data_IF_008946715363
#
_entry.id   IF_008946715363
#
_cell.length_a   1.000
_cell.length_b   1.000
_cell.length_c   1.000
_cell.angle_alpha   90.00
_cell.angle_beta   90.00
_cell.angle_gamma   90.00
#
_symmetry.space_group_name_H-M   'P 1'
#
loop_
_entity.id
_entity.type
_entity.pdbx_description
1 polymer ?
#
# COMPACT_ATOMS: atom_id res chain seq x y z
N UNK A 1 0.49 -8.90 -55.17
CA UNK A 1 -0.20 -8.45 -53.60
C UNK A 1 0.88 -7.99 -53.03
N UNK A 2 0.31 -6.72 -52.28
CA UNK A 2 0.63 -5.53 -51.27
C UNK A 2 0.04 -6.53 -50.02
N UNK A 3 0.74 -6.64 -49.00
CA UNK A 3 0.59 -6.90 -47.09
C UNK A 3 -0.26 -5.31 -46.98
N UNK A 4 -1.70 -5.78 -46.53
CA UNK A 4 -1.80 -4.42 -45.75
C UNK A 4 -1.32 -4.36 -44.45
N UNK A 5 -0.72 -3.33 -44.80
CA UNK A 5 -0.28 -2.69 -43.44
C UNK A 5 -1.52 -2.12 -42.36
N UNK A 6 -1.67 -2.55 -41.46
CA UNK A 6 -2.57 -1.93 -40.38
C UNK A 6 -1.67 -0.62 -39.70
N UNK A 7 -2.43 0.58 -40.01
CA UNK A 7 -1.88 1.63 -38.88
C UNK A 7 -1.71 1.55 -37.91
N UNK A 8 -0.19 1.52 -37.38
CA UNK A 8 0.25 1.31 -35.97
C UNK A 8 -0.66 2.43 -35.04
N UNK A 9 -1.44 2.02 -34.73
CA UNK A 9 -2.17 2.71 -33.41
C UNK A 9 -1.56 3.38 -32.64
N UNK A 10 -0.96 3.99 -32.29
CA UNK A 10 -0.32 4.91 -31.01
C UNK A 10 -1.50 4.80 -29.25
N UNK A 11 -1.02 3.66 -28.87
CA UNK A 11 -1.49 3.64 -27.69
C UNK A 11 -1.74 5.08 -26.95
N UNK A 12 -2.92 5.31 -26.66
CA UNK A 12 -3.64 6.89 -25.89
C UNK A 12 -2.70 7.27 -24.57
N UNK A 13 -1.94 8.05 -25.09
CA UNK A 13 -0.55 8.10 -23.82
C UNK A 13 -1.15 8.32 -22.68
N UNK A 14 -2.66 8.58 -22.30
CA UNK A 14 -3.86 9.05 -21.19
C UNK A 14 -3.25 7.23 -20.56
N UNK A 15 -3.69 6.32 -20.90
CA UNK A 15 -3.64 5.04 -20.69
C UNK A 15 -1.83 4.38 -19.73
N UNK A 16 -0.82 5.34 -19.93
CA UNK A 16 0.49 5.22 -19.63
C UNK A 16 0.19 5.37 -18.09
N UNK A 17 -0.51 6.42 -17.38
CA UNK A 17 -0.41 6.66 -15.83
C UNK A 17 -0.98 6.01 -15.24
N UNK A 18 -2.27 4.96 -15.49
CA UNK A 18 -2.95 4.18 -14.78
C UNK A 18 -2.47 2.77 -14.83
N UNK A 19 -1.35 2.52 -15.93
CA UNK A 19 -0.11 1.21 -15.51
C UNK A 19 0.90 2.10 -15.15
N UNK A 20 1.73 2.95 -14.39
CA UNK A 20 2.68 3.20 -14.06
C UNK A 20 2.75 3.05 -12.32
N UNK A 21 3.69 2.07 -12.37
CA UNK A 21 4.50 1.71 -10.62
C UNK A 21 3.86 3.27 -9.84
N UNK A 22 3.28 2.59 -8.56
CA UNK A 22 2.90 4.18 -7.60
C UNK A 22 3.97 4.94 -7.48
N UNK A 23 5.30 4.28 -7.30
CA UNK A 23 6.39 5.13 -6.94
C UNK A 23 6.44 6.37 -8.05
N UNK A 24 6.45 6.18 -9.38
CA UNK A 24 6.15 6.92 -10.20
C UNK A 24 5.35 8.14 -10.40
N UNK A 25 4.13 8.02 -9.81
CA UNK A 25 3.21 9.34 -9.49
C UNK A 25 3.68 10.71 -9.74
N UNK A 26 4.77 10.58 -8.02
CA UNK A 26 4.97 11.92 -8.13
C UNK A 26 5.49 12.72 -8.90
N UNK A 27 6.51 12.24 -9.41
CA UNK A 27 7.42 12.59 -10.76
C UNK A 27 6.42 12.64 -12.29
N UNK A 28 5.58 11.78 -12.10
CA UNK A 28 4.18 11.70 -13.69
C UNK A 28 2.87 13.09 -13.10
N UNK A 29 3.15 13.36 -11.92
CA UNK A 29 2.56 14.85 -11.40
C UNK A 29 3.11 15.88 -11.36
N UNK A 30 4.33 15.83 -11.48
CA UNK A 30 4.97 16.92 -11.56
C UNK A 30 5.63 17.34 -13.38
N UNK A 31 6.01 16.53 -13.70
CA UNK A 31 6.23 16.47 -15.24
C UNK A 31 4.54 16.77 -15.82
N UNK A 32 3.57 16.27 -15.62
CA UNK A 32 2.34 16.77 -16.23
C UNK A 32 1.73 18.28 -15.70
N UNK A 33 1.95 18.63 -14.81
CA UNK A 33 2.03 19.81 -14.72
C UNK A 33 2.62 20.61 -14.88
N UNK A 34 3.69 20.72 -14.93
CA UNK A 34 4.77 21.58 -16.19
C UNK A 34 4.31 21.56 -17.42
N UNK A 35 4.22 20.43 -17.76
CA UNK A 35 3.22 20.43 -19.33
C UNK A 35 2.18 21.34 -19.54
N UNK A 36 1.33 21.28 -19.11
CA UNK A 36 -0.05 21.58 -18.70
C UNK A 36 0.13 23.10 -18.46
N UNK A 37 1.03 24.03 -17.52
CA UNK A 37 1.29 25.32 -17.20
C UNK A 37 1.82 26.02 -18.48
N UNK A 38 2.61 24.82 -19.57
CA UNK A 38 3.47 25.91 -20.57
C UNK A 38 2.38 26.02 -21.44
N UNK A 39 1.75 24.65 -21.84
CA UNK A 39 0.21 24.54 -22.83
C UNK A 39 -0.56 25.68 -22.63
N UNK A 40 -1.24 26.51 -21.62
CA UNK A 40 -1.87 27.48 -20.99
C UNK A 40 -1.81 28.35 -21.74
N UNK A 41 -0.27 28.91 -21.44
CA UNK A 41 0.72 29.76 -22.00
C UNK A 41 0.47 30.38 -23.37
N UNK A 42 0.75 28.54 -24.18
CA UNK A 42 0.61 28.82 -25.19
C UNK A 42 -0.73 28.92 -25.97
N UNK A 43 -0.97 29.01 -27.92
CA UNK A 43 -1.98 28.81 -28.26
C UNK A 43 -2.63 27.29 -28.57
N UNK A 44 -1.40 26.49 -28.28
CA UNK A 44 -1.89 24.98 -28.29
C UNK A 44 -3.34 24.41 -27.42
N UNK A 45 -3.47 23.64 -27.93
CA UNK A 45 -5.02 23.08 -27.44
C UNK A 45 -4.62 21.93 -26.97
N UNK A 46 -3.02 21.39 -26.32
CA UNK A 46 -2.64 19.91 -25.95
C UNK A 46 -3.15 19.99 -24.53
N UNK A 47 -3.54 21.33 -23.83
CA UNK A 47 -4.07 21.40 -22.27
C UNK A 47 -5.22 20.83 -21.91
N UNK A 48 -6.19 20.56 -23.30
CA UNK A 48 -7.20 19.40 -22.40
C UNK A 48 -7.01 17.98 -22.82
N UNK A 49 -5.75 17.69 -22.84
CA UNK A 49 -4.88 16.18 -23.05
C UNK A 49 -4.44 16.04 -21.90
N UNK A 50 -3.21 17.23 -21.01
CA UNK A 50 -2.71 17.46 -20.37
C UNK A 50 -3.62 17.55 -18.59
N UNK A 51 -4.91 18.39 -18.91
CA UNK A 51 -5.51 18.59 -17.81
C UNK A 51 -6.27 16.87 -17.49
N UNK A 52 -6.59 16.20 -18.17
CA UNK A 52 -7.05 14.79 -18.39
C UNK A 52 -5.40 13.90 -17.99
N UNK A 53 -4.88 14.07 -18.25
CA UNK A 53 -3.55 13.42 -17.71
C UNK A 53 -2.80 13.19 -16.12
N UNK A 54 -3.30 15.15 -15.72
CA UNK A 54 -3.08 14.87 -14.22
C UNK A 54 -4.41 14.50 -13.25
N UNK A 55 -5.62 14.70 -14.20
CA UNK A 55 -6.49 13.79 -13.22
C UNK A 55 -6.58 12.46 -12.98
N UNK A 56 -6.41 11.97 -14.11
CA UNK A 56 -5.77 10.46 -13.95
C UNK A 56 -4.65 9.90 -12.89
N UNK A 57 -3.39 10.67 -13.11
CA UNK A 57 -2.37 10.80 -11.80
C UNK A 57 -3.22 10.59 -10.48
N UNK A 58 -3.71 12.09 -10.54
CA UNK A 58 -4.91 12.07 -9.14
C UNK A 58 -6.07 10.58 -8.56
N UNK A 59 -6.12 10.31 -9.45
CA UNK A 59 -7.11 9.40 -9.50
C UNK A 59 -6.75 8.09 -8.84
N UNK A 60 -5.55 7.83 -10.01
CA UNK A 60 -4.51 6.52 -9.58
C UNK A 60 -3.94 6.74 -8.11
N UNK A 61 -3.25 7.89 -7.52
CA UNK A 61 -2.86 8.36 -6.21
C UNK A 61 -3.76 7.98 -5.27
N UNK A 62 -5.27 8.21 -5.38
CA UNK A 62 -6.31 8.50 -4.69
C UNK A 62 -6.49 6.87 -4.17
N UNK A 63 -7.03 6.05 -4.93
CA UNK A 63 -7.24 4.70 -5.44
C UNK A 63 -5.69 3.89 -3.97
N UNK A 64 -4.26 4.66 -4.57
CA UNK A 64 -3.42 4.11 -3.47
C UNK A 64 -3.83 4.01 -2.13
N UNK A 65 -3.93 5.35 -1.67
CA UNK A 65 -3.99 5.84 -0.53
C UNK A 65 -5.15 5.00 -0.18
N UNK A 66 -6.22 4.99 -0.65
CA UNK A 66 -7.56 3.73 -0.07
C UNK A 66 -6.82 2.90 -0.14
N UNK A 67 -6.19 2.34 -0.88
CA UNK A 67 -5.39 0.72 -0.49
C UNK A 67 -4.98 0.40 -0.05
N UNK A 68 -4.25 1.36 0.73
CA UNK A 68 -2.99 1.34 1.74
C UNK A 68 -4.01 1.64 3.48
N UNK A 69 -4.67 2.39 3.30
CA UNK A 69 -5.43 2.18 4.86
C UNK A 69 -6.29 1.46 4.51
N UNK A 70 -6.53 0.82 3.80
CA UNK A 70 -7.14 -0.59 3.85
C UNK A 70 -6.19 -1.74 4.52
N UNK A 71 -5.33 -1.78 3.86
CA UNK A 71 -4.21 -2.89 4.41
C UNK A 71 -3.72 -2.40 5.60
N UNK A 72 -3.28 -1.57 5.75
CA UNK A 72 -2.92 -1.27 7.07
C UNK A 72 -3.54 -0.95 8.28
N UNK A 73 -5.02 -0.59 8.17
CA UNK A 73 -5.87 -0.86 9.07
C UNK A 73 -6.22 -2.95 9.58
N UNK A 74 -6.05 -3.33 8.50
CA UNK A 74 -5.93 -5.04 8.71
C UNK A 74 -5.12 -5.39 9.35
N UNK A 75 -3.59 -5.06 8.85
CA UNK A 75 -2.69 -5.27 9.44
C UNK A 75 -2.62 -4.57 10.77
N UNK A 76 -3.22 -4.01 11.45
CA UNK A 76 -3.14 -3.13 12.78
C UNK A 76 -4.06 -4.06 13.24
N UNK A 77 -5.07 -4.46 12.94
CA UNK A 77 -6.08 -5.34 13.72
C UNK A 77 -5.98 -7.07 14.00
N UNK A 78 -4.71 -7.23 12.94
CA UNK A 78 -4.17 -8.61 13.27
C UNK A 78 -2.90 -8.82 14.53
N UNK A 79 -2.27 -7.22 14.66
CA UNK A 79 -1.17 -6.86 15.04
C UNK A 79 -2.12 -7.15 16.45
N UNK A 80 -3.18 -6.27 17.07
CA UNK A 80 -3.94 -6.70 18.33
C UNK A 80 -4.22 -7.99 18.70
N UNK A 81 -4.66 -8.78 17.93
CA UNK A 81 -5.22 -10.26 18.02
C UNK A 81 -3.69 -10.72 18.56
N UNK A 82 -2.45 -10.60 17.74
CA UNK A 82 -1.42 -11.25 18.37
C UNK A 82 -1.02 -11.18 19.90
N UNK A 83 -0.92 -9.35 20.35
CA UNK A 83 -0.82 -8.94 20.94
C UNK A 83 -1.76 -9.93 22.43
N UNK A 84 -2.94 -9.94 22.40
CA UNK A 84 -3.66 -10.51 23.29
C UNK A 84 -3.14 -12.09 23.39
N UNK A 85 -3.21 -12.88 21.77
CA UNK A 85 -1.95 -13.84 22.39
C UNK A 85 -0.93 -14.12 23.31
N UNK A 86 -0.04 -13.73 22.76
CA UNK A 86 0.96 -13.20 23.47
C UNK A 86 0.93 -13.18 24.69
N UNK A 87 0.00 -12.46 25.41
CA UNK A 87 -0.38 -11.71 26.58
C UNK A 87 -1.05 -13.08 27.13
N UNK A 88 -2.03 -13.56 27.12
CA UNK A 88 -2.69 -14.98 27.19
C UNK A 88 -1.21 -15.81 27.46
N UNK A 89 -0.32 -16.19 26.60
CA UNK A 89 0.63 -17.25 26.97
C UNK A 89 1.54 -17.02 28.04
N UNK A 90 1.91 -15.56 28.05
CA UNK A 90 2.86 -15.42 29.03
C UNK A 90 2.11 -15.60 30.67
N UNK A 91 0.53 -15.21 30.73
CA UNK A 91 0.33 -15.62 31.52
C UNK A 91 0.06 -16.64 32.05
N UNK A 92 0.07 -17.83 31.15
CA UNK A 92 0.02 -19.19 30.74
C UNK A 92 1.00 -19.94 31.54
N UNK A 93 2.52 -19.48 31.28
CA UNK A 93 3.75 -19.57 31.45
C UNK A 93 4.22 -19.19 33.12
N UNK A 94 3.27 -18.19 33.56
CA UNK A 94 3.73 -17.77 34.66
C UNK A 94 3.12 -18.57 35.95
N UNK A 95 1.72 -19.06 35.73
CA UNK A 95 1.12 -19.62 36.07
C UNK A 95 1.89 -20.90 36.43
N UNK A 96 2.17 -21.55 34.90
CA UNK A 96 2.92 -22.98 35.45
C UNK A 96 4.05 -22.98 35.95
N UNK A 97 4.65 -21.60 35.90
CA UNK A 97 6.25 -21.55 36.71
C UNK A 97 6.13 -21.72 38.00
N UNK A 98 4.97 -20.85 39.06
CA UNK A 98 4.66 -20.84 40.05
C UNK A 98 3.81 -22.37 40.31
N UNK A 99 3.17 -23.05 39.41
CA UNK A 99 2.94 -24.43 40.10
C UNK A 99 4.26 -25.30 40.01
N UNK A 100 4.75 -25.01 39.47
CA UNK A 100 6.21 -26.08 39.53
C UNK A 100 7.17 -26.16 40.70
N UNK A 101 7.02 -24.37 41.25
CA UNK A 101 7.86 -24.07 42.10
C UNK A 101 7.28 -24.58 43.41
N UNK A 102 6.28 -24.29 43.36
CA UNK A 102 5.30 -24.70 44.62
C UNK A 102 5.50 -26.20 44.92
N UNK A 103 5.29 -27.23 43.78
CA UNK A 103 5.21 -28.16 44.05
C UNK A 103 7.21 -28.87 44.25
N UNK A 104 8.17 -28.17 43.53
CA UNK A 104 9.59 -28.82 44.04
C UNK A 104 9.57 -28.15 45.53
N UNK A 105 9.20 -27.06 46.59
CA UNK A 105 9.60 -27.11 47.49
C UNK A 105 8.88 -27.60 48.74
N UNK A 106 7.65 -28.34 48.12
CA UNK A 106 6.96 -29.41 49.38
C UNK A 106 7.42 -30.78 49.08
N UNK A 107 7.56 -31.15 48.36
CA UNK A 107 8.69 -32.06 48.43
C UNK A 107 10.12 -32.25 48.78
N UNK A 108 10.66 -31.18 49.22
CA UNK A 108 11.93 -31.34 50.05
C UNK A 108 11.56 -30.79 51.70
N UNK A 109 10.19 -31.04 51.90
CA UNK A 109 9.95 -30.67 53.82
C UNK A 109 8.82 -32.00 53.99
N UNK A 110 9.52 -33.27 53.65
CA UNK A 110 8.75 -34.00 54.17
C UNK A 110 9.81 -35.03 54.14
N UNK A 111 11.03 -35.03 54.77
CA UNK A 111 11.99 -36.04 55.05
C UNK A 111 12.67 -34.77 55.90
N UNK A 112 12.61 -35.54 57.02
CA UNK A 112 13.14 -35.28 58.71
C UNK A 112 12.32 -35.88 59.63
#
# INVERSE_FOLDING_TARGET
MKPLLLPYHPRPHFLQILFSPPSKLPQLFQENYSQLSQALDGTDHSWTALTLKLCSALETADKLVQSNNSNVRFLSAKVEVLESIVKRGDSAAKSAKFIHDKHSSESSSVGN
#
